data_IF_219292986903
#
_entry.id   IF_219292986903
#
_cell.length_a   1.000
_cell.length_b   1.000
_cell.length_c   1.000
_cell.angle_alpha   90.00
_cell.angle_beta   90.00
_cell.angle_gamma   90.00
#
_symmetry.space_group_name_H-M   'P 1'
#
loop_
_entity.id
_entity.type
_entity.pdbx_description
1 polymer ?
#
# COMPACT_ATOMS: atom_id res chain seq x y z
N UNK A 1 17.25 1.22 19.30
CA UNK A 1 17.06 1.13 17.91
C UNK A 1 15.56 1.03 17.15
N UNK A 2 14.58 1.99 16.77
CA UNK A 2 13.27 1.81 16.08
C UNK A 2 13.48 0.27 14.48
N UNK A 3 12.63 -1.01 15.22
CA UNK A 3 12.85 -1.40 14.09
C UNK A 3 12.21 -1.47 13.10
N UNK A 4 13.17 -1.39 11.54
CA UNK A 4 12.05 -1.22 10.31
C UNK A 4 11.67 -2.32 9.70
N UNK A 5 10.56 -1.83 9.18
CA UNK A 5 9.65 -2.66 8.29
C UNK A 5 9.70 -3.06 7.14
N UNK A 6 10.79 -1.83 6.41
CA UNK A 6 11.25 -1.86 5.15
C UNK A 6 12.51 -0.75 5.39
N UNK A 7 13.34 -1.39 4.69
CA UNK A 7 14.80 -0.65 4.84
C UNK A 7 15.30 -0.85 3.41
N UNK A 8 15.38 -0.07 2.50
CA UNK A 8 15.23 -0.42 0.96
C UNK A 8 16.20 1.01 0.70
N UNK A 9 17.25 1.09 0.09
CA UNK A 9 17.96 2.03 -1.14
C UNK A 9 18.16 1.13 -2.58
N UNK A 10 18.17 2.75 -3.16
CA UNK A 10 18.95 2.22 -4.50
C UNK A 10 17.74 1.75 -5.51
N UNK A 11 16.51 1.56 -4.88
CA UNK A 11 15.44 0.81 -5.32
C UNK A 11 15.13 1.79 -6.87
N UNK A 12 15.22 0.75 -8.00
CA UNK A 12 14.97 1.15 -9.41
C UNK A 12 14.48 -0.07 -10.23
N UNK A 13 13.26 0.60 -11.01
CA UNK A 13 13.00 -0.06 -12.15
C UNK A 13 13.08 0.68 -13.58
N UNK A 14 13.06 0.29 -14.30
CA UNK A 14 12.85 0.83 -16.40
C UNK A 14 12.19 -0.26 -16.62
N UNK A 15 11.34 0.39 -17.93
CA UNK A 15 10.45 -0.02 -18.70
C UNK A 15 10.93 0.33 -20.14
N UNK A 16 11.57 -0.65 -21.20
CA UNK A 16 11.43 0.32 -22.31
C UNK A 16 13.26 1.51 -22.54
N UNK A 17 14.10 1.67 -21.48
CA UNK A 17 15.07 2.11 -21.55
C UNK A 17 14.37 3.34 -20.85
N UNK A 18 13.12 3.89 -20.28
CA UNK A 18 12.59 4.58 -19.23
C UNK A 18 12.73 4.14 -17.39
N UNK A 19 13.08 5.04 -16.70
CA UNK A 19 13.28 4.70 -15.40
C UNK A 19 11.65 4.76 -14.90
N UNK A 20 11.02 4.29 -14.16
CA UNK A 20 9.80 4.17 -13.80
C UNK A 20 10.12 4.65 -12.38
N UNK A 21 10.78 3.80 -11.65
CA UNK A 21 10.97 4.11 -10.67
C UNK A 21 12.67 4.33 -10.28
N UNK A 22 13.60 5.34 -9.52
CA UNK A 22 14.77 5.75 -9.89
C UNK A 22 15.61 5.84 -8.93
N UNK A 23 16.34 5.07 -8.22
CA UNK A 23 17.43 5.14 -7.16
C UNK A 23 16.17 5.09 -5.41
N UNK A 24 15.44 4.81 -5.81
CA UNK A 24 14.45 5.16 -4.61
C UNK A 24 14.71 4.74 -3.31
N UNK A 25 14.96 5.53 -2.23
CA UNK A 25 15.33 4.84 -1.03
C UNK A 25 13.91 5.10 0.25
N UNK A 26 14.14 3.83 0.50
CA UNK A 26 12.73 4.07 1.83
C UNK A 26 13.02 3.03 2.85
N UNK A 27 12.68 4.16 4.21
CA UNK A 27 12.97 3.53 5.90
C UNK A 27 11.36 3.09 6.09
N UNK A 28 10.92 2.70 6.57
CA UNK A 28 9.38 2.42 7.23
C UNK A 28 9.31 1.91 8.54
N UNK A 29 9.36 2.60 10.06
CA UNK A 29 9.30 2.08 10.93
C UNK A 29 7.76 1.16 11.21
N UNK A 30 8.63 -0.27 12.02
CA UNK A 30 7.40 -0.88 12.44
C UNK A 30 5.99 -0.44 13.47
N UNK A 31 5.32 -0.63 13.25
CA UNK A 31 3.60 -0.65 13.32
C UNK A 31 3.38 1.24 13.18
N UNK A 32 4.12 1.62 12.22
CA UNK A 32 3.60 3.40 11.11
C UNK A 32 2.59 2.82 9.70
N UNK A 33 1.99 3.73 10.05
CA UNK A 33 1.28 4.19 8.56
C UNK A 33 1.99 4.85 8.23
N UNK A 34 2.36 4.72 6.70
CA UNK A 34 3.56 5.65 5.52
C UNK A 34 2.59 5.89 4.21
N UNK A 35 2.00 7.01 4.40
CA UNK A 35 1.61 7.80 2.92
C UNK A 35 3.09 7.48 1.69
N UNK A 36 2.45 7.16 1.09
CA UNK A 36 3.10 7.03 -0.75
C UNK A 36 2.55 7.69 -1.24
N UNK A 37 3.09 9.34 -1.31
CA UNK A 37 2.22 10.14 -1.83
C UNK A 37 3.00 10.36 -3.09
N UNK A 38 1.99 10.59 -4.27
CA UNK A 38 2.58 11.36 -5.64
C UNK A 38 1.63 11.20 -6.81
N UNK A 39 2.08 11.62 -8.05
CA UNK A 39 0.86 11.64 -8.90
C UNK A 39 0.83 10.43 -10.05
N UNK A 40 -0.22 10.12 -10.54
CA UNK A 40 0.00 8.99 -11.13
C UNK A 40 0.85 9.18 -12.10
N UNK A 41 1.36 8.08 -12.16
CA UNK A 41 2.54 7.58 -13.41
C UNK A 41 3.69 7.82 -12.56
N UNK A 42 4.21 8.32 -11.36
CA UNK A 42 5.08 8.49 -10.49
C UNK A 42 5.99 7.10 -9.96
N UNK A 43 5.38 6.48 -9.85
CA UNK A 43 6.01 5.13 -9.58
C UNK A 43 5.63 4.37 -8.42
N UNK A 44 4.54 4.55 -8.07
CA UNK A 44 4.11 4.08 -6.74
C UNK A 44 3.64 3.00 -6.64
N UNK A 45 2.85 2.16 -7.31
CA UNK A 45 2.38 1.14 -7.98
C UNK A 45 3.56 -0.51 -7.84
N UNK A 46 4.56 0.64 -9.07
CA UNK A 46 5.84 -0.44 -9.41
C UNK A 46 6.73 -0.62 -7.69
N UNK A 47 6.78 0.50 -7.14
CA UNK A 47 7.49 0.46 -5.82
C UNK A 47 6.71 -0.64 -5.05
N UNK A 48 5.78 -0.60 -4.85
CA UNK A 48 4.58 -1.40 -4.10
C UNK A 48 4.98 -2.71 -4.34
N UNK A 49 5.07 -3.05 -6.43
CA UNK A 49 5.08 -4.39 -6.66
C UNK A 49 6.42 -5.06 -5.97
N UNK A 50 7.43 -4.25 -5.89
CA UNK A 50 9.12 -4.40 -6.00
C UNK A 50 8.91 -4.81 -3.76
N UNK A 51 8.50 -4.06 -3.34
CA UNK A 51 8.29 -4.62 -1.99
C UNK A 51 7.99 -5.74 -1.50
N UNK A 52 6.71 -6.15 -2.44
CA UNK A 52 5.99 -7.10 -1.90
C UNK A 52 6.47 -8.58 -3.02
N UNK A 53 7.37 -8.66 -3.55
CA UNK A 53 8.20 -9.29 -4.58
C UNK A 53 7.32 -9.92 -5.40
N UNK A 54 6.33 -8.71 -6.01
CA UNK A 54 5.75 -9.69 -7.18
C UNK A 54 6.40 -8.98 -8.23
N UNK A 55 7.03 -8.05 -8.33
CA UNK A 55 7.92 -7.41 -9.82
C UNK A 55 9.48 -7.53 -9.04
N UNK A 56 10.57 -7.84 -10.05
CA UNK A 56 11.93 -8.21 -9.87
C UNK A 56 12.89 -6.49 -10.25
N UNK A 57 13.09 -6.03 -8.76
CA UNK A 57 13.57 -4.77 -9.32
C UNK A 57 15.01 -5.12 -10.40
N UNK A 58 15.69 -3.59 -10.89
CA UNK A 58 16.77 -3.64 -12.57
C UNK A 58 17.39 -3.45 -10.76
N UNK A 59 17.79 -2.45 -9.98
CA UNK A 59 19.12 -2.42 -8.98
C UNK A 59 18.44 -2.31 -7.37
N UNK A 60 18.61 -1.82 -6.90
CA UNK A 60 18.57 -1.99 -4.70
C UNK A 60 18.83 -2.36 -4.72
N UNK A 61 19.10 -2.52 -3.08
CA UNK A 61 19.18 -3.51 -1.90
C UNK A 61 18.18 -3.01 -0.46
N UNK A 62 18.66 -4.27 -0.01
CA UNK A 62 17.31 -3.73 1.17
C UNK A 62 17.04 -5.01 1.75
N UNK A 63 15.86 -4.76 2.70
CA UNK A 63 15.52 -6.08 3.34
C UNK A 63 13.88 -4.98 3.35
N UNK A 64 12.87 -6.07 3.63
CA UNK A 64 11.34 -5.79 4.09
C UNK A 64 11.14 -7.08 5.01
N UNK A 65 10.87 -6.52 5.88
CA UNK A 65 10.36 -7.63 7.41
C UNK A 65 11.45 -8.35 7.58
N UNK A 66 12.97 -8.13 7.08
CA UNK A 66 14.12 -8.39 8.07
C UNK A 66 14.47 -9.50 6.63
N UNK A 67 13.75 -9.75 5.64
CA UNK A 67 14.51 -10.91 4.71
C UNK A 67 14.48 -9.92 3.33
N UNK A 68 15.73 -10.24 2.54
CA UNK A 68 16.43 -9.44 1.19
C UNK A 68 15.67 -9.34 0.73
N UNK A 69 14.68 -8.53 0.06
CA UNK A 69 13.35 -8.21 -0.71
C UNK A 69 14.11 -9.07 -2.06
N UNK A 70 15.33 -8.83 -3.09
CA UNK A 70 14.90 -9.51 -3.80
C UNK A 70 15.53 -11.23 -3.92
N UNK A 71 16.13 -12.23 -2.68
CA UNK A 71 16.85 -13.30 -2.68
C UNK A 71 15.48 -13.53 -2.32
N UNK A 72 14.83 -13.13 -1.16
CA UNK A 72 13.72 -13.92 -0.34
C UNK A 72 12.22 -13.97 -0.93
N UNK A 73 12.28 -12.78 -2.12
CA UNK A 73 11.02 -12.87 -2.78
C UNK A 73 9.91 -13.43 -2.20
N UNK A 74 9.70 -14.89 -2.37
CA UNK A 74 8.76 -15.70 -1.75
C UNK A 74 8.65 -16.04 -0.65
N UNK A 75 8.92 -15.91 0.39
CA UNK A 75 9.31 -15.46 1.91
C UNK A 75 8.59 -14.21 1.87
N UNK A 76 8.85 -13.54 1.64
CA UNK A 76 8.21 -11.61 1.89
C UNK A 76 6.79 -11.38 1.67
N UNK A 77 6.32 -12.42 0.26
CA UNK A 77 4.84 -12.61 -0.20
C UNK A 77 4.20 -13.35 0.66
N UNK A 78 4.80 -14.46 1.28
CA UNK A 78 3.72 -14.59 2.78
C UNK A 78 3.53 -13.86 3.68
N UNK A 79 4.22 -13.11 3.68
CA UNK A 79 4.32 -12.11 5.48
C UNK A 79 3.84 -10.71 4.83
N UNK A 80 3.54 -9.98 3.53
CA UNK A 80 2.72 -9.23 3.18
C UNK A 80 1.52 -9.53 2.67
N UNK A 81 0.39 -8.65 3.11
CA UNK A 81 -0.94 -8.10 2.30
C UNK A 81 -0.47 -7.05 1.38
N UNK A 82 -1.06 -7.33 0.00
CA UNK A 82 -1.13 -6.82 -0.73
C UNK A 82 -2.65 -6.41 -1.41
N UNK A 83 -2.88 -5.19 -1.68
CA UNK A 83 -4.31 -4.57 -2.12
C UNK A 83 -4.42 -3.78 -3.47
N UNK A 84 -4.68 -4.27 -4.30
CA UNK A 84 -4.80 -3.39 -5.77
C UNK A 84 -5.42 -2.96 -6.17
N UNK A 85 -4.81 -1.26 -6.47
CA UNK A 85 -6.16 -0.42 -6.65
C UNK A 85 -7.13 -1.02 -6.95
N UNK A 86 -7.65 -1.94 -8.34
CA UNK A 86 -8.35 -2.48 -9.03
C UNK A 86 -9.15 -3.62 -8.14
N UNK A 87 -10.40 -3.83 -7.99
CA UNK A 87 -10.82 -4.71 -7.25
C UNK A 87 -10.32 -6.47 -7.69
N UNK A 88 -9.34 -6.59 -6.84
CA UNK A 88 -8.87 -7.92 -7.81
C UNK A 88 -9.61 -9.68 -7.15
N UNK A 89 -10.47 -9.45 -6.62
CA UNK A 89 -11.20 -10.81 -6.34
C UNK A 89 -12.62 -11.18 -7.17
N UNK A 90 -12.64 -12.51 -7.41
CA UNK A 90 -14.00 -13.27 -8.14
C UNK A 90 -14.90 -12.36 -7.75
N UNK A 91 -15.76 -11.47 -8.68
CA UNK A 91 -17.08 -11.38 -8.71
C UNK A 91 -17.97 -12.16 -8.45
N UNK A 92 -17.87 -13.30 -9.09
CA UNK A 92 -18.88 -14.49 -9.69
C UNK A 92 -19.17 -15.14 -8.07
N UNK A 93 -18.30 -15.22 -6.95
CA UNK A 93 -17.97 -15.43 -5.86
C UNK A 93 -18.61 -14.92 -4.95
N UNK A 94 -19.12 -15.25 -4.04
CA UNK A 94 -19.80 -14.65 -2.66
C UNK A 94 -18.73 -14.20 -1.77
N UNK A 95 -18.68 -13.61 -0.72
CA UNK A 95 -17.42 -13.01 0.51
C UNK A 95 -16.76 -14.41 0.89
N UNK A 96 -17.88 -15.26 1.49
CA UNK A 96 -17.16 -16.52 2.51
C UNK A 96 -16.20 -17.57 1.29
N UNK A 97 -16.61 -17.32 0.00
CA UNK A 97 -15.68 -18.31 -1.39
C UNK A 97 -14.75 -17.80 -1.67
N UNK A 98 -14.85 -16.66 -1.72
CA UNK A 98 -13.31 -15.32 -2.13
C UNK A 98 -12.35 -15.31 -0.68
N UNK A 99 -12.93 -15.52 0.41
CA UNK A 99 -11.99 -15.60 1.48
C UNK A 99 -11.42 -17.48 1.51
N UNK A 100 -12.26 -17.94 1.39
CA UNK A 100 -11.87 -19.44 1.40
C UNK A 100 -11.24 -19.89 -0.27
N UNK A 101 -10.85 -19.18 -0.89
CA UNK A 101 -10.05 -19.27 -2.33
C UNK A 101 -9.04 -19.07 -1.74
N UNK A 102 -8.68 -17.62 -1.40
CA UNK A 102 -7.49 -17.01 -0.62
C UNK A 102 -6.67 -17.79 0.60
N UNK A 103 -8.02 -18.39 1.70
CA UNK A 103 -7.16 -19.04 2.62
C UNK A 103 -6.29 -20.42 2.32
N UNK A 104 -7.08 -21.41 0.57
CA UNK A 104 -6.56 -22.28 0.42
C UNK A 104 -4.96 -21.94 -0.44
N UNK A 105 -4.83 -20.98 -0.96
CA UNK A 105 -3.71 -20.20 -1.89
C UNK A 105 -2.96 -20.27 -0.67
N UNK A 106 -3.28 -19.33 0.51
CA UNK A 106 -1.67 -20.08 1.80
C UNK A 106 -2.12 -20.77 2.44
N UNK A 107 -2.42 -21.98 1.72
CA UNK A 107 -2.26 -23.25 2.56
C UNK A 107 -2.56 -23.14 3.83
N UNK A 108 -3.63 -22.03 4.51
CA UNK A 108 -4.28 -22.25 5.98
C UNK A 108 -4.72 -23.21 6.38
N UNK A 109 -4.24 -24.28 8.15
CA UNK A 109 -4.83 -25.10 8.59
C UNK A 109 -6.13 -25.10 8.46
N UNK A 110 -6.37 -24.43 9.59
CA UNK A 110 -7.52 -24.04 10.19
C UNK A 110 -8.45 -22.95 9.21
N UNK A 111 -8.45 -22.72 7.79
CA UNK A 111 -9.04 -22.32 6.70
C UNK A 111 -10.84 -21.81 7.64
N UNK A 112 -11.77 -22.54 8.10
CA UNK A 112 -13.14 -22.03 8.22
C UNK A 112 -13.30 -21.11 9.31
N UNK A 113 -12.02 -21.42 10.49
CA UNK A 113 -11.98 -20.73 11.41
C UNK A 113 -11.38 -19.08 11.08
N UNK A 114 -10.39 -19.71 10.25
CA UNK A 114 -9.73 -18.06 9.85
C UNK A 114 -10.71 -17.11 9.12
N UNK A 115 -11.41 -17.84 7.98
CA UNK A 115 -12.29 -17.07 7.34
C UNK A 115 -13.08 -16.67 8.51
N UNK A 116 -14.10 -17.46 9.36
CA UNK A 116 -15.12 -16.99 10.45
C UNK A 116 -14.76 -16.04 11.01
N UNK A 117 -13.61 -16.00 11.72
CA UNK A 117 -12.69 -14.72 12.10
C UNK A 117 -12.58 -13.42 11.19
N UNK A 118 -12.17 -13.31 10.20
CA UNK A 118 -11.92 -12.03 9.13
C UNK A 118 -13.24 -11.43 8.96
N UNK A 119 -14.29 -12.54 8.28
CA UNK A 119 -15.76 -12.15 8.60
C UNK A 119 -16.55 -11.11 9.68
N UNK A 120 -16.11 -11.67 10.97
CA UNK A 120 -16.60 -11.10 11.83
C UNK A 120 -15.71 -9.41 12.47
N UNK A 121 -14.18 -9.83 11.90
CA UNK A 121 -13.30 -8.62 12.14
C UNK A 121 -13.99 -7.39 11.52
N UNK A 122 -14.31 -7.82 10.16
CA UNK A 122 -14.66 -6.28 9.30
C UNK A 122 -15.63 -6.56 8.56
N UNK A 123 -16.83 -6.95 10.04
CA UNK A 123 -18.56 -6.58 9.76
C UNK A 123 -19.09 -7.43 8.57
N UNK A 124 -18.26 -8.42 8.03
CA UNK A 124 -18.94 -9.26 6.65
C UNK A 124 -19.65 -10.15 6.96
N UNK A 125 -19.67 -10.73 7.77
CA UNK A 125 -20.60 -12.23 8.96
C UNK A 125 -21.98 -11.93 8.40
N UNK A 126 -22.71 -10.73 8.27
CA UNK A 126 -24.27 -11.06 7.53
C UNK A 126 -24.42 -11.04 6.14
N UNK A 127 -23.61 -10.42 5.88
CA UNK A 127 -23.41 -10.74 4.05
C UNK A 127 -22.86 -11.66 3.33
N UNK A 128 -22.00 -12.50 3.85
CA UNK A 128 -21.49 -14.00 3.84
C UNK A 128 -21.94 -14.69 2.63
N UNK A 129 -22.38 -15.01 2.28
CA UNK A 129 -23.58 -15.23 1.01
C UNK A 129 -23.62 -14.54 -0.21
N UNK A 130 -23.33 -13.00 -0.23
CA UNK A 130 -23.31 -12.55 -0.70
C UNK A 130 -22.93 -12.15 -2.38
N UNK A 131 -22.37 -12.02 -3.31
CA UNK A 131 -22.14 -12.25 -4.46
C UNK A 131 -21.11 -11.14 -4.39
N UNK A 132 -19.65 -11.08 -4.69
CA UNK A 132 -18.51 -10.41 -4.25
C UNK A 132 -19.25 -8.69 -5.64
N UNK A 133 -19.51 -9.38 -6.95
CA UNK A 133 -19.86 -8.24 -7.89
C UNK A 133 -21.12 -6.89 -7.49
N UNK A 134 -21.88 -7.74 -6.55
CA UNK A 134 -23.07 -7.19 -5.98
C UNK A 134 -22.62 -5.77 -5.13
N UNK A 135 -21.16 -6.26 -4.65
CA UNK A 135 -20.99 -4.90 -3.40
C UNK A 135 -21.07 -3.80 -4.11
N UNK A 136 -21.47 -2.65 -3.36
CA UNK A 136 -21.05 -1.70 -3.00
C UNK A 136 -19.05 -1.35 -2.66
N UNK A 137 -18.72 -0.58 -3.33
CA UNK A 137 -17.24 0.08 -3.58
C UNK A 137 -16.42 -0.30 -2.41
N UNK A 138 -17.29 0.38 -1.20
CA UNK A 138 -17.26 0.54 -0.19
C UNK A 138 -17.26 -0.96 0.81
N UNK A 139 -18.00 -1.86 0.04
CA UNK A 139 -17.76 -3.22 0.65
C UNK A 139 -16.96 -3.97 0.12
N UNK A 140 -16.47 -4.15 -1.40
CA UNK A 140 -15.86 -4.31 -1.99
C UNK A 140 -14.38 -4.19 -0.98
N UNK A 141 -13.67 -3.00 -0.83
CA UNK A 141 -13.00 -2.40 0.03
C UNK A 141 -12.47 -3.12 1.22
N UNK A 142 -13.37 -3.18 1.78
CA UNK A 142 -13.79 -3.79 3.06
C UNK A 142 -13.39 -5.29 3.34
N UNK A 143 -13.98 -6.40 2.03
CA UNK A 143 -13.78 -7.63 1.69
C UNK A 143 -12.53 -7.77 1.07
N UNK A 144 -12.07 -6.48 -0.01
CA UNK A 144 -10.02 -6.76 -0.24
C UNK A 144 -9.12 -6.47 0.71
N UNK A 145 -9.42 -5.98 2.02
CA UNK A 145 -8.45 -5.74 2.97
C UNK A 145 -9.42 -6.98 3.96
N UNK A 146 -10.13 -7.66 3.96
CA UNK A 146 -10.24 -8.85 4.70
C UNK A 146 -9.71 -10.20 4.47
N UNK A 147 -9.37 -10.09 2.93
CA UNK A 147 -8.45 -11.12 2.06
C UNK A 147 -6.78 -10.63 2.56
N UNK A 148 -6.50 -9.43 2.31
CA UNK A 148 -5.32 -9.50 2.75
C UNK A 148 -4.63 -9.43 4.08
N UNK A 149 -5.60 -9.61 4.94
CA UNK A 149 -5.70 -9.38 6.39
C UNK A 149 -5.72 -11.33 6.94
N UNK A 150 -6.03 -12.22 6.22
CA UNK A 150 -6.29 -13.29 6.42
C UNK A 150 -5.69 -14.17 7.06
N UNK A 151 -3.89 -14.36 6.27
CA UNK A 151 -2.95 -15.00 6.26
C UNK A 151 -2.25 -13.79 7.65
N UNK A 152 -2.83 -12.80 8.20
CA UNK A 152 -1.82 -12.46 9.35
C UNK A 152 -0.58 -11.33 8.81
N UNK A 153 -0.69 -10.58 8.31
CA UNK A 153 1.06 -10.34 7.78
C UNK A 153 1.16 -9.55 8.75
N UNK A 154 2.33 -9.03 8.97
CA UNK A 154 3.25 -8.12 9.54
C UNK A 154 3.23 -6.73 8.61
N UNK A 155 2.52 -6.73 7.21
CA UNK A 155 3.24 -5.41 6.53
C UNK A 155 1.67 -5.36 5.92
N UNK A 156 1.32 -4.71 5.59
CA UNK A 156 0.03 -3.92 4.46
C UNK A 156 0.89 -3.04 3.59
N UNK A 157 0.65 -3.57 2.37
CA UNK A 157 1.00 -2.69 1.22
C UNK A 157 -0.47 -2.58 0.09
N UNK A 158 -1.38 -1.18 0.37
CA UNK A 158 -2.38 -0.68 -0.43
C UNK A 158 -2.28 0.60 -1.64
N UNK A 159 -1.94 -0.22 -2.45
CA UNK A 159 -2.41 0.62 -3.62
C UNK A 159 -3.46 1.34 -3.98
N UNK A 160 -3.69 2.55 -3.94
CA UNK A 160 -4.71 3.68 -3.31
C UNK A 160 -6.03 2.84 -3.29
N UNK A 161 -6.47 2.14 -2.13
CA UNK A 161 -7.53 1.31 -1.56
C UNK A 161 -8.17 2.20 -1.56
N UNK A 162 -9.25 3.60 -1.28
CA UNK A 162 -9.95 4.41 -1.49
C UNK A 162 -10.51 5.09 -2.42
N UNK A 163 -9.85 4.74 -3.64
CA UNK A 163 -10.15 5.60 -4.93
C UNK A 163 -11.75 4.98 -5.42
N UNK A 164 -12.54 5.87 -5.39
CA UNK A 164 -13.53 5.80 -6.28
C UNK A 164 -14.96 5.22 -5.13
N UNK A 165 -14.45 5.21 -3.61
CA UNK A 165 -14.96 5.01 -2.25
C UNK A 165 -15.71 6.71 -2.05
N UNK A 166 -16.95 6.23 -1.63
CA UNK A 166 -17.43 7.30 -0.85
C UNK A 166 -16.71 8.00 0.25
N UNK A 167 -17.21 9.15 0.54
CA UNK A 167 -16.41 9.96 1.80
C UNK A 167 -16.81 8.96 2.99
N UNK A 168 -18.06 8.58 3.02
CA UNK A 168 -18.60 7.95 4.70
C UNK A 168 -17.34 6.47 4.89
N UNK A 169 -17.62 5.24 3.96
CA UNK A 169 -17.06 4.43 3.54
C UNK A 169 -15.39 4.82 3.86
N UNK A 170 -15.14 5.70 3.00
CA UNK A 170 -13.19 6.02 2.55
C UNK A 170 -12.85 6.42 4.43
N UNK A 171 -13.92 6.97 5.18
CA UNK A 171 -13.56 7.01 6.71
C UNK A 171 -13.55 6.24 8.10
N UNK A 172 -14.35 5.23 7.46
CA UNK A 172 -14.43 4.07 8.12
C UNK A 172 -13.21 3.10 7.57
N UNK A 173 -12.90 2.92 6.88
CA UNK A 173 -11.87 2.31 5.85
C UNK A 173 -10.21 2.64 6.72
N UNK A 174 -10.26 4.13 7.04
CA UNK A 174 -9.31 4.70 7.81
C UNK A 174 -9.00 4.19 8.76
N UNK A 175 -10.42 4.48 9.43
CA UNK A 175 -10.69 4.03 10.63
C UNK A 175 -10.13 2.47 11.20
N UNK A 176 -10.43 1.44 10.20
CA UNK A 176 -9.63 0.00 9.89
C UNK A 176 -8.16 0.35 9.91
N UNK A 177 -7.56 0.45 9.45
CA UNK A 177 -5.92 1.52 9.25
C UNK A 177 -5.13 1.40 10.49
N UNK A 178 -5.90 2.70 11.31
CA UNK A 178 -5.26 2.99 12.26
C UNK A 178 -6.06 2.19 13.42
N UNK A 179 -6.54 1.39 13.27
CA UNK A 179 -6.57 0.43 14.43
C UNK A 179 -5.82 -0.90 13.68
N UNK A 180 -5.35 -0.98 12.70
CA UNK A 180 -4.38 -2.51 12.75
C UNK A 180 -3.14 -1.98 12.76
N UNK A 181 -2.70 -0.54 12.80
CA UNK A 181 -1.32 0.29 13.25
C UNK A 181 -1.28 -0.02 14.25
N UNK A 182 -1.97 0.27 15.73
CA UNK A 182 -2.17 0.18 16.60
C UNK A 182 -1.82 -0.70 17.18
N UNK A 183 -2.62 -1.98 16.37
CA UNK A 183 -1.93 -3.67 16.68
C UNK A 183 -0.65 -4.20 16.69
N UNK A 184 0.02 -2.95 15.98
CA UNK A 184 1.87 -3.36 15.25
C UNK A 184 1.79 -3.49 13.62
N UNK A 185 0.69 -3.74 13.37
CA UNK A 185 0.79 -4.11 11.74
C UNK A 185 1.52 -2.38 11.29
N UNK A 186 1.90 -2.65 10.12
CA UNK A 186 3.46 -1.45 9.61
C UNK A 186 2.06 -1.65 8.39
N UNK A 187 1.84 -0.42 7.57
CA UNK A 187 1.24 -0.07 6.41
C UNK A 187 1.74 0.83 5.52
N UNK A 188 1.78 0.46 4.44
CA UNK A 188 2.38 1.74 3.61
C UNK A 188 1.16 1.94 2.53
N UNK A 189 0.66 3.14 2.00
CA UNK A 189 -0.83 3.04 1.50
C UNK A 189 -0.19 4.18 0.33
N UNK A 190 -0.75 3.65 -0.63
CA UNK A 190 -0.27 5.24 -1.64
C UNK A 190 -1.42 5.54 -1.82
N UNK A 191 -1.27 7.12 -2.43
CA UNK A 191 -2.50 7.78 -3.01
C UNK A 191 -1.93 8.80 -3.18
N UNK A 192 -3.02 9.83 -4.20
CA UNK A 192 -2.90 10.86 -4.65
C UNK A 192 -4.09 12.14 -4.06
N UNK A 193 -4.53 11.71 -2.76
CA UNK A 193 -5.69 12.70 -1.54
C UNK A 193 -4.76 13.31 -0.78
N UNK A 194 -4.88 14.55 -0.52
CA UNK A 194 -3.87 15.14 0.21
C UNK A 194 -4.79 14.62 1.68
N UNK A 195 -6.81 15.02 1.88
CA UNK A 195 -6.94 14.43 3.35
C UNK A 195 -6.37 12.97 3.88
N UNK A 196 -5.90 12.20 2.80
CA UNK A 196 -5.75 10.56 3.31
C UNK A 196 -4.05 10.78 3.72
N UNK A 197 -3.48 11.38 2.86
CA UNK A 197 -2.19 11.42 3.36
C UNK A 197 -1.72 12.29 4.90
N UNK A 198 -2.83 13.40 4.95
CA UNK A 198 -2.54 13.75 6.63
C UNK A 198 -3.14 13.16 7.48
N UNK A 199 -3.36 11.45 7.15
CA UNK A 199 -3.66 10.58 8.30
C UNK A 199 -2.52 9.58 7.98
N UNK A 200 -1.92 9.89 7.74
CA UNK A 200 -0.32 9.19 7.76
C UNK A 200 0.08 9.74 8.98
N UNK A 201 1.42 8.46 9.70
CA UNK A 201 2.49 9.34 10.54
C UNK A 201 3.25 9.88 10.19
N UNK A 202 4.27 9.50 8.78
CA UNK A 202 4.99 9.84 7.83
C UNK A 202 4.29 9.47 6.37
N UNK A 203 5.15 10.81 5.21
CA UNK A 203 4.84 10.77 4.06
C UNK A 203 6.20 10.66 3.30
N UNK A 204 6.17 9.69 2.29
CA UNK A 204 7.02 9.51 1.28
C UNK A 204 6.47 10.28 -0.26
N UNK A 205 7.17 11.39 -0.85
CA UNK A 205 6.59 12.40 -1.37
C UNK A 205 7.25 11.67 -2.97
N UNK A 206 6.34 11.22 -3.84
CA UNK A 206 7.43 10.72 -4.88
C UNK A 206 7.14 11.66 -6.50
N UNK A 207 7.77 11.73 -7.43
CA UNK A 207 7.63 12.93 -8.50
C UNK A 207 8.25 12.02 -9.47
N UNK A 208 8.27 11.84 -10.77
CA UNK A 208 8.81 11.32 -11.80
C UNK A 208 9.97 10.08 -11.47
N UNK A 209 9.18 9.29 -10.93
CA UNK A 209 10.53 8.28 -10.22
C UNK A 209 11.43 7.98 -9.12
N UNK A 210 11.45 9.44 -8.55
CA UNK A 210 12.07 9.50 -7.50
C UNK A 210 11.58 10.51 -6.53
N UNK A 211 11.98 10.15 -5.15
CA UNK A 211 11.55 10.58 -4.18
C UNK A 211 11.56 12.39 -4.16
N UNK A 212 10.63 13.23 -3.72
CA UNK A 212 10.86 14.53 -3.32
C UNK A 212 11.06 14.82 -2.10
N UNK A 213 10.42 14.43 -1.04
CA UNK A 213 10.75 14.67 0.06
C UNK A 213 10.24 13.44 0.73
N UNK A 214 10.55 13.62 2.29
CA UNK A 214 10.02 12.90 3.14
C UNK A 214 9.92 13.13 4.74
N UNK A 215 8.87 12.92 5.28
CA UNK A 215 8.40 13.49 6.90
C UNK A 215 7.23 13.45 7.10
N UNK A 216 6.81 13.91 8.08
CA UNK A 216 5.44 14.28 8.74
C UNK A 216 4.85 15.23 7.52
N UNK A 217 3.62 15.45 7.63
CA UNK A 217 3.10 16.41 6.65
C UNK A 217 2.76 18.03 7.07
N UNK A 218 3.25 17.86 8.18
CA UNK A 218 3.67 19.16 8.95
C UNK A 218 5.85 19.45 8.81
N UNK A 219 6.22 18.59 8.42
CA UNK A 219 7.75 19.06 8.62
C UNK A 219 7.80 19.37 7.04
N UNK A 220 6.97 18.51 6.25
CA UNK A 220 7.34 18.71 4.69
C UNK A 220 6.42 20.00 4.25
N UNK A 221 5.39 20.71 4.36
CA UNK A 221 4.66 21.78 4.46
C UNK A 221 5.99 23.04 4.47
N UNK A 222 6.36 22.67 6.09
CA UNK A 222 7.48 23.57 6.63
C UNK A 222 8.89 23.70 6.01
N UNK A 223 9.16 22.59 5.27
CA UNK A 223 10.41 22.69 4.30
C UNK A 223 10.13 22.58 2.88
N UNK A 224 8.91 23.21 2.25
CA UNK A 224 8.62 23.30 1.25
C UNK A 224 8.41 25.22 1.20
N UNK A 225 8.28 25.69 2.37
CA UNK A 225 7.71 26.97 2.82
C UNK A 225 6.34 27.19 2.08
N UNK A 226 5.54 25.86 2.33
CA UNK A 226 4.33 26.01 1.67
C UNK A 226 3.05 26.43 2.95
N UNK A 227 1.82 26.93 1.99
CA UNK A 227 0.69 27.21 3.16
C UNK A 227 0.15 26.03 3.72
N UNK A 228 0.36 24.64 3.55
CA UNK A 228 -0.54 23.61 3.56
C UNK A 228 -0.36 22.50 2.38
N UNK A 229 -0.29 21.29 2.58
CA UNK A 229 0.27 19.64 2.09
C UNK A 229 0.50 19.70 0.39
N UNK A 230 -1.03 20.58 -0.37
CA UNK A 230 -1.11 20.85 -1.81
C UNK A 230 -0.34 21.42 -2.39
N UNK A 231 0.42 23.28 -1.77
CA UNK A 231 1.03 24.02 -2.21
C UNK A 231 2.33 23.53 -2.07
N UNK A 232 2.70 22.78 -1.13
CA UNK A 232 3.91 21.91 -0.91
C UNK A 232 4.38 20.97 -2.16
N UNK A 233 3.05 20.20 -2.00
CA UNK A 233 3.18 19.54 -3.50
C UNK A 233 3.54 20.26 -5.07
N UNK A 234 3.19 21.06 -4.76
CA UNK A 234 3.10 21.55 -5.95
C UNK A 234 4.23 22.54 -6.53
N UNK A 235 4.64 22.74 -5.45
CA UNK A 235 6.16 23.62 -5.12
C UNK A 235 7.42 22.64 -5.31
N UNK A 236 7.03 21.31 -4.49
CA UNK A 236 8.08 20.19 -5.06
C UNK A 236 8.19 19.64 -6.14
N UNK A 237 7.04 19.27 -6.87
CA UNK A 237 7.13 18.84 -8.47
C UNK A 237 7.47 20.11 -9.39
N UNK A 238 7.34 21.12 -9.17
CA UNK A 238 7.43 22.36 -10.05
C UNK A 238 9.53 22.57 -10.03
N UNK A 239 9.98 22.03 -8.67
CA UNK A 239 11.10 21.90 -8.79
C UNK A 239 12.05 20.83 -9.02
N UNK A 240 11.38 19.86 -8.86
CA UNK A 240 11.81 18.47 -9.85
C UNK A 240 11.96 19.04 -11.30
N UNK A 241 13.63 17.71 -11.53
CA UNK A 241 13.53 17.85 -13.00
C UNK A 241 12.34 16.62 -13.73
N UNK A 242 12.15 16.97 -14.87
CA UNK A 242 10.93 16.04 -15.32
C UNK A 242 12.13 14.80 -15.99
N UNK A 243 12.24 13.95 -15.46
CA UNK A 243 12.91 12.77 -15.93
C UNK A 243 12.19 11.84 -16.87
N UNK A 244 10.90 12.29 -17.58
CA UNK A 244 10.16 11.81 -18.59
C UNK A 244 10.25 12.40 -20.42
N UNK A 245 10.81 14.18 -19.62
CA UNK A 245 10.52 14.77 -20.83
C UNK A 245 12.21 14.53 -21.66
N UNK A 246 13.21 13.81 -21.70
CA UNK A 246 14.45 13.67 -22.54
C UNK A 246 14.84 12.54 -23.18
N UNK A 247 13.18 11.47 -23.25
CA UNK A 247 13.81 10.78 -24.44
C UNK A 247 12.63 11.36 -25.72
N UNK A 248 13.85 12.29 -26.48
CA UNK A 248 13.23 12.37 -27.91
C UNK A 248 14.25 11.88 -28.50
#
# INVERSE_FOLDING_TARGET
MTELTIDVRGLTKAYGGRRVVDAVDMQVATGRIVGFLGPNGSGKTTSLRMLCGLLTPDAGEGRVLGLDFRREAAAVKRQVGYMTQKFGLYEDLSIRENLDFIARLFSMPDRRAAVDAALQRLGLATRQQQLAGALSGGWKQRLALAACLLHRPRLLLLDEPTAGVDPKARREFWDQIHRLAGEGITVLVSTHYMDEAERCHELVYIAYGSVLARGTAASIVAEAGARDLEDAFVRLVGRANDNFGQAG
#
